data_IF_387562914084
#
_entry.id   IF_387562914084
#
_cell.length_a   1.000
_cell.length_b   1.000
_cell.length_c   1.000
_cell.angle_alpha   90.00
_cell.angle_beta   90.00
_cell.angle_gamma   90.00
#
_symmetry.space_group_name_H-M   'P 1'
#
loop_
_entity.id
_entity.type
_entity.pdbx_description
1 polymer ?
#
# COMPACT_ATOMS: atom_id res chain seq x y z
N UNK A 1 -5.96 11.34 13.00
CA UNK A 1 -6.33 10.27 13.83
C UNK A 1 -6.50 10.49 14.92
N UNK A 2 -5.90 11.73 15.44
CA UNK A 2 -5.98 11.90 17.05
C UNK A 2 -7.36 11.35 17.51
N UNK A 3 -8.57 11.90 16.93
CA UNK A 3 -9.98 10.90 17.73
C UNK A 3 -10.00 9.39 18.14
N UNK A 4 -9.52 8.64 16.99
CA UNK A 4 -9.62 7.27 17.17
C UNK A 4 -8.66 7.07 18.49
N UNK A 5 -7.22 7.50 18.68
CA UNK A 5 -6.05 7.33 19.59
C UNK A 5 -6.95 7.41 20.74
N UNK A 6 -8.05 8.53 20.94
CA UNK A 6 -8.18 9.06 22.08
C UNK A 6 -9.37 8.01 22.49
N UNK A 7 -10.38 7.55 21.73
CA UNK A 7 -11.44 6.57 21.68
C UNK A 7 -10.69 5.21 22.26
N UNK A 8 -9.70 5.16 21.88
CA UNK A 8 -8.71 3.82 22.29
C UNK A 8 -8.30 3.94 23.49
N UNK A 9 -7.88 5.55 24.14
CA UNK A 9 -7.52 5.52 25.17
C UNK A 9 -8.82 5.32 26.50
N UNK A 10 -10.07 6.15 25.72
CA UNK A 10 -11.35 5.80 26.63
C UNK A 10 -11.38 4.18 26.86
N UNK A 11 -11.59 3.30 25.48
CA UNK A 11 -11.90 2.14 26.43
C UNK A 11 -10.90 0.91 27.02
N UNK A 12 -9.47 1.64 27.08
CA UNK A 12 -8.70 1.01 27.82
C UNK A 12 -8.85 1.16 29.59
N UNK A 13 -9.90 2.66 29.32
CA UNK A 13 -9.58 3.20 31.02
C UNK A 13 -11.40 2.70 31.46
N UNK A 14 -12.51 2.18 30.38
CA UNK A 14 -13.36 1.75 30.49
C UNK A 14 -12.95 0.03 30.95
N UNK A 15 -12.44 -0.53 30.37
CA UNK A 15 -11.66 -2.17 30.78
C UNK A 15 -11.07 -2.11 32.12
N UNK A 16 -10.96 -0.98 33.09
CA UNK A 16 -10.01 -1.18 33.84
C UNK A 16 -8.95 -1.05 33.98
N UNK A 17 -8.18 -0.83 32.93
CA UNK A 17 -6.80 -0.66 33.04
C UNK A 17 -6.29 0.32 34.32
N UNK A 18 -5.18 -0.67 34.60
CA UNK A 18 -4.86 0.77 35.58
C UNK A 18 -4.21 2.29 35.30
N UNK A 19 -4.66 3.58 35.90
CA UNK A 19 -4.39 4.41 35.23
C UNK A 19 -2.98 4.78 34.35
N UNK A 20 -1.76 4.25 34.73
CA UNK A 20 -0.55 4.30 34.61
C UNK A 20 0.07 3.37 33.34
N UNK A 21 -1.17 2.16 33.32
CA UNK A 21 -0.52 1.55 32.04
C UNK A 21 -0.63 2.03 30.55
N UNK A 22 -1.84 2.88 30.52
CA UNK A 22 -2.03 3.11 28.89
C UNK A 22 -1.78 4.87 29.13
N UNK A 23 -1.75 5.57 27.83
CA UNK A 23 -1.18 6.94 27.88
C UNK A 23 -1.69 7.64 26.30
N UNK A 24 -2.34 8.29 25.70
CA UNK A 24 -2.34 8.73 24.63
C UNK A 24 -1.62 9.96 24.45
N UNK A 25 -0.30 10.17 24.41
CA UNK A 25 0.01 11.40 23.92
C UNK A 25 0.24 12.40 22.76
N UNK A 26 -0.83 13.00 21.87
CA UNK A 26 -0.60 13.95 21.10
C UNK A 26 1.00 14.82 20.39
N UNK A 27 1.68 14.49 19.59
CA UNK A 27 2.82 15.01 19.81
C UNK A 27 3.19 15.05 18.24
N UNK A 28 4.25 15.92 17.80
CA UNK A 28 4.72 15.90 16.86
C UNK A 28 6.58 15.21 16.58
N UNK A 29 6.88 15.56 15.15
CA UNK A 29 8.14 14.33 15.19
C UNK A 29 8.85 14.87 16.00
N UNK A 30 9.52 15.99 16.16
CA UNK A 30 10.46 16.50 17.13
C UNK A 30 10.23 15.97 18.74
N UNK A 31 9.08 16.02 19.26
CA UNK A 31 8.71 15.63 20.60
C UNK A 31 8.68 14.38 20.40
N UNK A 32 8.64 13.15 19.54
CA UNK A 32 9.04 12.07 19.16
C UNK A 32 10.13 11.56 19.55
N UNK A 33 10.79 12.23 18.92
CA UNK A 33 12.50 11.76 19.23
C UNK A 33 12.96 12.38 20.72
N UNK A 34 12.51 13.35 21.24
CA UNK A 34 12.64 13.36 22.40
C UNK A 34 12.37 12.35 23.89
N UNK A 35 11.12 12.09 23.44
CA UNK A 35 10.34 11.03 24.36
C UNK A 35 10.98 9.60 23.86
N UNK A 36 11.42 9.31 22.69
CA UNK A 36 11.88 8.06 22.45
C UNK A 36 13.54 8.10 23.08
N UNK A 37 13.96 9.03 22.89
CA UNK A 37 15.60 9.18 23.59
C UNK A 37 15.41 9.01 25.36
N UNK A 38 14.33 9.91 25.64
CA UNK A 38 14.82 8.91 27.47
C UNK A 38 14.86 7.98 27.65
N UNK A 39 15.78 7.49 28.81
CA UNK A 39 15.58 6.09 29.53
C UNK A 39 14.91 5.55 29.86
N UNK A 40 13.93 6.06 30.09
CA UNK A 40 12.81 5.15 30.87
C UNK A 40 11.95 4.46 29.70
N UNK A 41 12.10 5.96 28.31
CA UNK A 41 11.39 4.59 26.96
C UNK A 41 12.65 3.20 26.85
N UNK A 42 11.97 2.43 27.34
CA UNK A 42 13.12 0.72 26.87
C UNK A 42 12.57 0.27 25.73
N UNK A 43 11.78 0.12 24.80
CA UNK A 43 11.18 -0.05 23.84
C UNK A 43 10.30 0.79 22.87
N UNK A 44 10.47 1.14 21.25
CA UNK A 44 9.70 1.37 20.72
C UNK A 44 8.99 0.57 19.92
N UNK A 45 7.49 0.70 18.87
CA UNK A 45 7.04 0.33 18.33
C UNK A 45 6.76 1.03 17.43
N UNK A 46 6.95 1.43 15.72
CA UNK A 46 6.69 2.12 14.82
C UNK A 46 5.39 1.17 13.67
N UNK A 47 4.55 2.04 13.58
CA UNK A 47 3.88 1.87 12.01
C UNK A 47 4.46 3.54 11.35
N UNK A 48 4.93 3.50 10.17
CA UNK A 48 4.86 4.41 9.41
C UNK A 48 5.90 4.58 8.31
N UNK A 49 6.22 4.92 7.40
CA UNK A 49 7.43 5.44 6.52
C UNK A 49 8.75 4.79 6.71
N UNK A 50 9.79 4.25 5.93
CA UNK A 50 10.23 3.90 6.03
C UNK A 50 11.67 5.06 6.47
N UNK A 51 11.77 5.88 6.16
CA UNK A 51 12.13 7.24 6.90
C UNK A 51 11.91 7.35 8.28
N UNK A 52 11.16 7.67 8.03
CA UNK A 52 10.35 7.41 9.92
C UNK A 52 10.68 6.43 10.60
N UNK A 53 11.24 5.11 10.03
CA UNK A 53 11.33 4.04 11.14
C UNK A 53 13.15 4.16 11.00
N UNK A 54 13.66 4.79 9.85
CA UNK A 54 15.59 4.99 9.76
C UNK A 54 15.48 5.58 10.93
N UNK A 55 14.77 7.38 11.09
CA UNK A 55 15.16 7.81 12.34
C UNK A 55 14.72 7.97 13.46
N UNK A 56 14.01 6.31 13.55
CA UNK A 56 13.31 5.99 14.74
C UNK A 56 14.76 5.23 15.35
N UNK A 57 14.96 4.14 14.51
CA UNK A 57 15.86 2.97 14.58
C UNK A 57 17.44 3.71 14.99
N UNK A 58 18.11 4.78 13.92
CA UNK A 58 18.89 5.83 14.02
C UNK A 58 19.39 6.90 15.76
N UNK A 59 17.50 7.02 16.09
CA UNK A 59 18.33 7.66 17.37
C UNK A 59 18.24 7.22 18.43
N UNK A 60 17.85 5.40 18.78
CA UNK A 60 17.76 4.72 19.56
C UNK A 60 19.09 4.23 20.18
N UNK A 61 20.40 4.94 20.92
CA UNK A 61 21.15 4.34 21.27
C UNK A 61 20.80 2.62 21.85
N UNK A 62 20.71 1.20 21.23
CA UNK A 62 20.77 0.45 22.02
C UNK A 62 19.20 -0.22 22.71
N UNK A 63 17.79 0.44 22.31
CA UNK A 63 16.88 0.17 22.58
C UNK A 63 16.60 -0.80 21.56
N UNK A 64 15.53 -1.83 22.03
CA UNK A 64 14.74 -3.08 20.66
C UNK A 64 13.52 -2.00 20.54
N UNK A 65 13.49 -2.12 18.89
CA UNK A 65 12.54 -1.36 18.24
C UNK A 65 11.49 -2.37 16.94
N UNK A 66 10.55 -2.05 17.11
CA UNK A 66 9.55 -2.81 16.16
C UNK A 66 9.27 -1.92 14.88
N UNK A 67 9.48 -2.37 14.12
CA UNK A 67 9.57 -1.45 12.83
C UNK A 67 8.54 -2.08 11.93
N UNK A 68 7.22 -1.76 12.05
CA UNK A 68 5.93 -2.13 10.96
C UNK A 68 6.26 -0.67 9.42
N UNK A 69 6.95 -0.88 8.40
CA UNK A 69 7.31 0.17 7.68
C UNK A 69 5.92 0.13 6.28
N UNK A 70 6.77 0.99 5.35
CA UNK A 70 5.69 0.69 3.75
C UNK A 70 6.37 -0.59 3.24
N UNK A 71 5.72 -0.69 1.92
CA UNK A 71 5.83 -1.44 1.54
C UNK A 71 5.73 -1.51 -0.08
N UNK A 72 5.66 -2.19 -1.09
CA UNK A 72 4.89 -2.44 -2.29
C UNK A 72 5.04 -3.96 -2.97
N UNK A 73 3.69 -4.11 -2.23
CA UNK A 73 3.75 -5.42 -2.36
C UNK A 73 3.44 -6.16 -3.80
N UNK A 74 3.67 -7.31 -4.83
CA UNK A 74 3.26 -7.55 -5.63
C UNK A 74 1.92 -8.66 -5.71
N UNK A 75 1.22 -8.21 -7.43
CA UNK A 75 -0.25 -9.22 -7.12
C UNK A 75 0.14 -10.21 -8.23
N UNK A 76 0.52 -11.01 -8.73
CA UNK A 76 0.99 -11.81 -9.90
C UNK A 76 -0.36 -12.39 -10.44
N UNK A 77 -0.72 -12.09 -11.66
CA UNK A 77 -1.73 -12.75 -12.30
C UNK A 77 -0.54 -14.13 -13.51
N UNK A 78 -1.23 -14.90 -13.70
CA UNK A 78 -0.88 -15.81 -14.47
C UNK A 78 -1.55 -16.14 -15.17
N UNK A 79 -1.51 -17.65 -16.52
CA UNK A 79 -1.83 -17.74 -17.49
C UNK A 79 -3.45 -18.47 -17.07
N UNK A 80 -3.60 -18.81 -16.16
CA UNK A 80 -4.69 -19.79 -15.88
C UNK A 80 -5.59 -19.05 -14.32
N UNK A 81 -5.56 -17.60 -14.74
CA UNK A 81 -6.57 -17.01 -13.71
C UNK A 81 -7.51 -16.52 -14.60
N UNK A 82 -8.50 -16.36 -13.44
CA UNK A 82 -9.84 -16.08 -14.10
C UNK A 82 -9.99 -14.41 -14.20
N UNK A 83 -10.05 -14.28 -15.09
CA UNK A 83 -9.61 -12.05 -15.16
C UNK A 83 -11.01 -11.57 -14.44
N UNK A 84 -11.90 -11.59 -14.65
CA UNK A 84 -12.79 -10.82 -13.90
C UNK A 84 -12.89 -11.13 -12.18
N UNK A 85 -12.67 -12.34 -12.43
CA UNK A 85 -12.40 -12.58 -10.65
C UNK A 85 -11.03 -12.07 -10.05
N UNK A 86 -10.40 -12.31 -10.67
CA UNK A 86 -9.22 -11.82 -10.43
C UNK A 86 -8.62 -9.92 -10.24
N UNK A 87 -9.17 -9.46 -11.22
CA UNK A 87 -9.31 -8.24 -11.02
C UNK A 87 -10.58 -7.88 -9.77
N UNK A 88 -11.36 -8.49 -9.79
CA UNK A 88 -11.92 -7.94 -8.24
C UNK A 88 -11.60 -8.22 -6.96
N UNK A 89 -10.43 -9.03 -7.00
CA UNK A 89 -9.52 -9.45 -5.74
C UNK A 89 -8.41 -8.22 -5.80
N UNK A 90 -7.78 -7.98 -6.70
CA UNK A 90 -7.24 -6.74 -7.20
C UNK A 90 -7.66 -5.20 -6.81
N UNK A 91 -8.82 -5.31 -7.24
CA UNK A 91 -9.07 -3.51 -6.74
C UNK A 91 -9.67 -4.08 -5.39
N UNK A 92 -10.22 -4.93 -4.76
CA UNK A 92 -10.21 -4.94 -3.67
C UNK A 92 -9.18 -4.81 -2.73
N UNK A 93 -8.25 -5.53 -2.74
CA UNK A 93 -6.86 -5.48 -1.99
C UNK A 93 -6.24 -4.23 -1.98
N UNK A 94 -6.35 -3.30 -3.61
CA UNK A 94 -5.67 -2.09 -3.86
C UNK A 94 -6.79 -0.79 -2.73
N UNK A 95 -8.23 -0.92 -3.08
CA UNK A 95 -8.97 0.31 -2.60
C UNK A 95 -9.55 0.44 -1.41
N UNK A 96 -8.68 -1.31 -0.62
CA UNK A 96 -9.30 -0.72 0.81
C UNK A 96 -8.64 0.27 1.64
N UNK A 97 -9.48 1.00 2.37
CA UNK A 97 -8.83 2.30 3.28
C UNK A 97 -8.68 3.50 2.24
N UNK A 98 -8.86 3.15 0.92
CA UNK A 98 -8.32 4.30 -0.37
C UNK A 98 -7.04 4.24 -0.65
N UNK A 99 -6.51 2.78 -0.34
CA UNK A 99 -5.32 2.44 -1.13
C UNK A 99 -3.98 2.81 0.23
N UNK A 100 -4.40 3.04 1.07
CA UNK A 100 -3.41 3.38 2.35
C UNK A 100 -3.58 2.55 3.27
N UNK A 101 -2.93 1.66 2.80
CA UNK A 101 -2.49 0.38 3.88
C UNK A 101 -1.25 -0.14 3.67
N UNK A 102 0.50 -0.58 4.28
CA UNK A 102 1.18 -1.00 4.34
C UNK A 102 1.08 -2.66 3.04
N UNK A 103 -0.25 -2.66 2.67
CA UNK A 103 -0.16 -4.21 2.86
C UNK A 103 -1.01 -4.26 1.40
N UNK A 104 -1.02 -3.38 0.15
CA UNK A 104 -1.97 -2.79 -0.41
C UNK A 104 -1.41 -3.35 -1.64
N UNK A 105 -1.91 -4.19 -2.54
CA UNK A 105 -1.26 -4.45 -4.01
C UNK A 105 -0.90 -3.27 -4.59
N UNK A 106 -0.14 -2.73 -4.56
CA UNK A 106 0.71 -2.35 -5.95
C UNK A 106 1.26 -2.04 -6.84
N UNK A 107 1.98 -2.68 -7.36
CA UNK A 107 2.47 -3.87 -8.39
C UNK A 107 1.19 -5.17 -8.92
N UNK A 108 0.95 -5.02 -9.86
CA UNK A 108 0.11 -5.76 -10.43
C UNK A 108 1.06 -6.59 -11.49
N UNK A 109 1.37 -7.18 -11.05
CA UNK A 109 2.13 -8.16 -12.53
C UNK A 109 1.50 -8.94 -13.19
N UNK A 110 1.24 -9.19 -14.64
CA UNK A 110 0.36 -9.80 -15.47
C UNK A 110 1.07 -10.39 -16.40
N UNK A 111 0.80 -11.96 -16.81
CA UNK A 111 1.60 -12.24 -18.29
C UNK A 111 0.64 -11.61 -19.26
N UNK A 112 1.50 -12.08 -20.23
CA UNK A 112 1.20 -11.06 -21.75
C UNK A 112 -0.09 -11.32 -22.25
N UNK A 113 -0.48 -12.70 -22.08
CA UNK A 113 -1.45 -13.33 -22.89
C UNK A 113 -3.01 -12.68 -22.38
N UNK A 114 -2.88 -12.11 -20.81
CA UNK A 114 -3.86 -11.53 -19.90
C UNK A 114 -3.35 -10.15 -20.29
N UNK A 115 -2.86 -8.95 -20.61
CA UNK A 115 -2.18 -8.49 -20.01
C UNK A 115 -3.37 -7.12 -20.44
N UNK A 116 -3.78 -7.04 -21.46
CA UNK A 116 -4.76 -5.79 -22.42
C UNK A 116 -5.90 -6.09 -21.70
N UNK A 117 -6.80 -7.50 -21.21
CA UNK A 117 -7.38 -7.95 -20.96
C UNK A 117 -8.06 -7.24 -19.50
N UNK A 118 -6.73 -7.41 -18.72
CA UNK A 118 -6.45 -6.90 -16.97
C UNK A 118 -6.68 -5.69 -16.73
N UNK A 119 -5.84 -5.25 -17.85
CA UNK A 119 -5.77 -3.33 -17.76
C UNK A 119 -6.93 -2.78 -18.33
N UNK A 120 -7.84 -3.34 -19.33
CA UNK A 120 -9.42 -2.42 -19.62
C UNK A 120 -10.20 -2.82 -18.66
N UNK A 121 -10.56 -4.18 -17.60
CA UNK A 121 -11.12 -4.29 -16.60
C UNK A 121 -10.86 -3.32 -15.18
N UNK A 122 -9.35 -3.73 -15.25
CA UNK A 122 -9.04 -3.20 -13.70
C UNK A 122 -9.37 -1.50 -14.23
N UNK A 123 -9.27 -0.86 -15.32
CA UNK A 123 -9.52 0.80 -15.34
C UNK A 123 -11.03 0.90 -15.14
N UNK A 124 -12.12 -0.27 -16.04
CA UNK A 124 -13.20 0.11 -15.78
C UNK A 124 -13.79 -0.14 -14.05
N UNK A 125 -13.48 -1.02 -13.61
CA UNK A 125 -13.52 -1.03 -12.08
C UNK A 125 -13.38 0.24 -11.20
N UNK A 126 -11.93 0.33 -11.26
CA UNK A 126 -11.41 1.59 -10.72
C UNK A 126 -11.93 2.55 -10.47
N UNK A 127 -12.44 3.11 -11.94
CA UNK A 127 -13.76 4.43 -12.35
C UNK A 127 -14.56 4.24 -12.24
N UNK A 128 -15.15 3.18 -11.16
CA UNK A 128 -16.41 2.90 -10.39
C UNK A 128 -16.22 3.30 -9.02
N UNK A 129 -15.14 4.08 -8.85
CA UNK A 129 -14.96 4.08 -6.82
C UNK A 129 -15.52 5.90 -7.04
N UNK A 130 -16.36 6.49 -6.10
CA UNK A 130 -16.88 7.67 -5.87
C UNK A 130 -16.16 8.24 -4.87
N UNK A 131 -15.02 9.00 -5.10
CA UNK A 131 -14.75 9.68 -4.26
C UNK A 131 -15.34 10.96 -3.88
N UNK A 132 -15.56 11.18 -2.25
CA UNK A 132 -16.27 11.97 -1.95
C UNK A 132 -16.42 12.63 -0.27
N UNK A 133 -17.19 13.02 0.33
CA UNK A 133 -17.36 12.78 2.13
C UNK A 133 -17.90 11.68 2.36
N UNK A 134 -16.97 11.06 3.59
CA UNK A 134 -17.48 9.84 4.04
C UNK A 134 -18.63 10.02 4.62
N UNK A 135 -19.56 10.48 4.76
CA UNK A 135 -21.12 10.73 5.56
C UNK A 135 -21.90 10.55 4.30
N UNK A 136 -21.37 10.54 3.17
CA UNK A 136 -22.61 11.15 2.08
C UNK A 136 -22.54 9.19 1.36
N UNK A 137 -23.61 8.08 1.68
CA UNK A 137 -24.07 7.43 1.20
C UNK A 137 -23.73 6.84 -0.42
N UNK A 138 -23.45 7.74 -1.07
CA UNK A 138 -22.61 7.51 -2.89
C UNK A 138 -21.08 7.10 -2.45
N UNK A 139 -20.82 7.79 -1.89
CA UNK A 139 -19.33 7.77 -1.54
C UNK A 139 -18.65 6.08 -1.26
N UNK A 140 -17.82 6.26 -2.18
CA UNK A 140 -17.31 4.35 -2.15
C UNK A 140 -15.48 4.54 -2.12
N UNK A 141 -15.22 6.05 -2.02
CA UNK A 141 -14.04 5.95 -1.77
C UNK A 141 -13.56 7.30 -0.76
N UNK A 142 -12.97 7.80 0.26
CA UNK A 142 -12.44 8.33 1.53
C UNK A 142 -11.30 9.10 0.94
N UNK A 143 -11.42 10.72 1.34
CA UNK A 143 -10.05 11.24 1.17
C UNK A 143 -8.78 10.70 1.97
N UNK A 144 -7.95 10.82 1.49
CA UNK A 144 -6.29 10.40 1.98
C UNK A 144 -6.31 11.29 3.26
N UNK A 145 -5.10 11.07 4.37
CA UNK A 145 -4.94 11.44 5.30
C UNK A 145 -5.08 12.37 6.18
N UNK A 146 -4.35 13.29 4.56
CA UNK A 146 -3.54 14.50 5.04
C UNK A 146 -3.53 15.52 3.15
N UNK A 147 -3.60 16.80 3.67
CA UNK A 147 -3.47 17.30 2.02
C UNK A 147 -1.86 17.16 1.79
N UNK A 148 -0.89 17.04 2.41
CA UNK A 148 0.67 16.51 2.00
C UNK A 148 0.59 15.40 1.46
N UNK A 149 -0.30 14.04 1.95
CA UNK A 149 -0.12 12.79 1.30
C UNK A 149 -0.72 12.99 0.23
N UNK A 150 -1.81 13.37 -0.14
CA UNK A 150 -2.27 13.69 -1.46
C UNK A 150 -1.75 14.39 -2.61
N UNK A 151 -0.60 15.65 -2.37
CA UNK A 151 0.90 16.21 -2.73
C UNK A 151 1.57 15.63 -3.26
N UNK A 152 2.31 14.47 -2.04
CA UNK A 152 3.17 13.57 -2.19
C UNK A 152 2.69 12.45 -3.56
N UNK A 153 1.61 11.76 -3.62
CA UNK A 153 1.18 10.98 -4.22
C UNK A 153 1.03 11.14 -5.39
N UNK A 154 0.33 12.88 -5.68
CA UNK A 154 0.36 13.50 -6.86
C UNK A 154 1.64 13.33 -7.49
N UNK A 155 3.01 13.77 -6.79
CA UNK A 155 4.13 14.19 -7.57
C UNK A 155 5.25 12.80 -7.86
N UNK A 156 4.82 11.33 -7.49
CA UNK A 156 4.93 10.21 -7.71
C UNK A 156 4.53 9.94 -9.45
N UNK A 157 2.88 10.52 -9.19
CA UNK A 157 1.98 9.89 -10.53
C UNK A 157 2.38 11.18 -11.32
N UNK A 158 2.93 12.40 -11.51
CA UNK A 158 3.35 13.65 -12.47
C UNK A 158 4.87 13.27 -12.88
N UNK A 159 5.53 12.26 -12.05
CA UNK A 159 7.03 12.05 -12.48
C UNK A 159 6.79 10.91 -13.21
N UNK A 160 6.17 10.17 -12.86
CA UNK A 160 5.58 8.33 -14.25
C UNK A 160 5.38 9.08 -15.15
N UNK A 161 4.23 10.13 -15.33
CA UNK A 161 4.03 10.62 -16.84
C UNK A 161 4.64 11.46 -17.61
N UNK A 162 5.16 12.23 -16.90
CA UNK A 162 6.69 12.95 -17.38
C UNK A 162 8.07 12.25 -17.74
N UNK A 163 7.51 10.86 -17.42
CA UNK A 163 8.20 9.72 -18.03
C UNK A 163 8.19 8.47 -18.82
N UNK A 164 6.92 8.98 -18.91
CA UNK A 164 6.38 8.38 -20.33
C UNK A 164 5.28 7.40 -19.82
N UNK A 165 5.21 6.72 -18.44
CA UNK A 165 3.70 6.24 -17.83
C UNK A 165 2.53 6.87 -19.18
N UNK A 166 2.21 5.67 -19.46
CA UNK A 166 0.41 5.98 -19.64
C UNK A 166 -0.60 5.78 -18.40
N UNK A 167 -1.70 6.75 -18.17
CA UNK A 167 -2.79 6.66 -17.26
C UNK A 167 -3.76 6.38 -18.18
N UNK A 168 -4.65 5.55 -17.39
CA UNK A 168 -5.95 4.93 -18.00
C UNK A 168 -7.10 5.57 -17.33
N UNK A 169 -6.61 5.58 -16.18
CA UNK A 169 -7.97 6.38 -15.59
C UNK A 169 -7.68 7.39 -14.68
N UNK A 170 -7.99 8.20 -13.86
CA UNK A 170 -7.47 9.47 -12.55
C UNK A 170 -6.43 10.13 -13.32
N UNK A 171 -5.48 10.00 -12.66
CA UNK A 171 -4.45 11.17 -12.54
C UNK A 171 -4.36 12.51 -12.65
N UNK A 172 -5.58 12.84 -11.41
CA UNK A 172 -5.73 14.38 -11.39
C UNK A 172 -6.55 14.05 -9.81
N UNK A 173 -6.08 15.31 -9.04
CA UNK A 173 -6.97 15.81 -7.87
C UNK A 173 -8.26 15.91 -7.88
N UNK A 174 -9.39 15.20 -7.62
CA UNK A 174 -10.90 15.94 -7.62
C UNK A 174 -10.79 17.41 -7.10
N UNK A 175 -11.21 18.28 -8.19
CA UNK A 175 -11.63 19.76 -7.82
C UNK A 175 -12.88 19.58 -7.10
N UNK A 176 -11.90 19.83 -5.91
CA UNK A 176 -13.46 19.60 -4.33
C UNK A 176 -12.14 19.89 -3.42
N UNK A 177 -13.16 20.40 -1.95
CA UNK A 177 -12.08 20.62 -0.75
C UNK A 177 -11.54 19.18 -0.26
N UNK A 178 -10.35 18.83 0.12
CA UNK A 178 -10.16 17.78 0.78
C UNK A 178 -8.82 17.09 -0.10
N UNK A 179 -8.23 16.21 0.37
CA UNK A 179 -7.18 15.14 0.33
C UNK A 179 -7.51 14.12 -0.66
N UNK A 180 -8.35 14.55 -1.86
CA UNK A 180 -8.94 13.46 -2.53
C UNK A 180 -8.16 13.41 -3.79
N UNK A 181 -7.93 11.91 -3.84
CA UNK A 181 -6.92 11.55 -5.40
C UNK A 181 -7.88 10.34 -6.05
N UNK A 182 -8.23 10.67 -7.25
CA UNK A 182 -9.09 10.12 -8.15
C UNK A 182 -8.27 8.50 -8.23
N UNK A 183 -9.38 7.59 -8.34
CA UNK A 183 -8.46 6.17 -8.92
C UNK A 183 -7.52 5.69 -9.99
N UNK A 184 -6.90 5.56 -10.07
CA UNK A 184 -5.38 5.89 -10.85
C UNK A 184 -4.41 4.54 -11.30
N UNK A 185 -5.24 4.42 -12.12
CA UNK A 185 -4.36 2.98 -13.42
C UNK A 185 -3.15 3.62 -14.57
N UNK A 186 -2.07 3.00 -13.80
CA UNK A 186 -0.52 3.33 -14.76
C UNK A 186 0.02 2.02 -14.87
N UNK A 187 0.63 2.24 -16.47
CA UNK A 187 1.01 1.22 -17.32
C UNK A 187 2.29 1.85 -17.76
N UNK A 188 3.61 1.06 -18.63
CA UNK A 188 4.62 1.71 -19.17
C UNK A 188 5.34 2.15 -17.51
N UNK A 189 5.41 1.92 -16.46
CA UNK A 189 6.60 2.10 -15.38
C UNK A 189 7.50 1.23 -15.54
N UNK A 190 9.17 2.41 -15.61
CA UNK A 190 9.65 2.21 -15.52
C UNK A 190 11.00 2.64 -14.21
N UNK A 191 12.09 1.71 -13.67
CA UNK A 191 12.88 1.79 -13.16
C UNK A 191 13.68 3.18 -12.93
N UNK A 192 13.29 3.77 -13.68
CA UNK A 192 13.48 5.45 -13.57
C UNK A 192 12.52 6.28 -13.07
N UNK A 193 11.48 5.80 -12.78
CA UNK A 193 10.40 6.63 -12.42
C UNK A 193 9.99 6.49 -10.74
N UNK A 194 9.68 7.53 -9.95
CA UNK A 194 9.49 7.07 -8.75
C UNK A 194 8.51 6.03 -8.59
N UNK A 195 7.60 5.91 -9.10
CA UNK A 195 6.15 5.43 -9.18
C UNK A 195 6.83 3.32 -8.73
N UNK A 196 8.02 3.19 -9.65
CA UNK A 196 8.19 1.86 -9.37
C UNK A 196 9.64 1.59 -8.53
N UNK A 197 10.11 2.35 -7.45
CA UNK A 197 10.83 2.21 -6.46
C UNK A 197 10.09 2.91 -5.02
N UNK A 198 9.13 3.36 -5.12
CA UNK A 198 8.39 4.06 -3.99
C UNK A 198 7.29 3.70 -3.39
N UNK A 199 7.01 3.81 -2.27
CA UNK A 199 5.29 3.38 -1.80
C UNK A 199 4.42 4.57 -2.52
N UNK A 200 3.61 3.76 -3.18
CA UNK A 200 2.48 4.70 -3.75
C UNK A 200 1.40 4.30 -2.67
N UNK A 201 1.17 5.18 -1.82
CA UNK A 201 0.35 4.95 -0.57
C UNK A 201 -1.26 5.91 -0.90
N UNK A 202 -2.02 5.52 -1.98
CA UNK A 202 -2.90 5.84 -2.01
C UNK A 202 -3.65 4.90 -3.47
N UNK A 203 -4.72 5.72 -4.21
CA UNK A 203 -5.64 5.00 -4.77
C UNK A 203 -5.08 4.94 -6.32
N UNK A 204 -3.57 4.25 -6.53
CA UNK A 204 -2.97 4.01 -7.40
C UNK A 204 -2.32 3.59 -7.38
N UNK A 205 -2.01 2.52 -9.00
CA UNK A 205 -1.69 0.95 -8.77
C UNK A 205 -1.24 1.28 -10.48
N UNK A 206 0.36 0.24 -10.20
CA UNK A 206 0.95 -0.18 -11.93
C UNK A 206 0.78 -1.23 -11.87
N UNK A 207 0.19 -1.29 -13.21
CA UNK A 207 0.42 -2.60 -14.05
C UNK A 207 1.51 -2.91 -15.27
N UNK A 208 2.15 -4.18 -15.07
CA UNK A 208 3.58 -4.82 -15.53
C UNK A 208 3.11 -5.75 -16.50
N UNK A 209 3.78 -5.74 -18.16
CA UNK A 209 3.30 -7.16 -18.45
C UNK A 209 4.81 -7.84 -18.66
N UNK A 210 4.92 -9.56 -18.08
CA UNK A 210 5.28 -9.95 -18.46
C UNK A 210 5.39 -11.45 -19.10
N UNK A 211 6.57 -12.17 -19.91
CA UNK A 211 6.35 -12.83 -20.72
C UNK A 211 5.92 -14.26 -19.92
N UNK A 212 6.37 -14.69 -19.07
CA UNK A 212 6.24 -15.78 -18.01
C UNK A 212 6.57 -15.87 -16.58
N UNK A 213 6.10 -16.55 -16.34
CA UNK A 213 5.95 -17.23 -14.50
C UNK A 213 7.81 -16.80 -13.86
N UNK A 214 8.70 -17.01 -14.37
CA UNK A 214 10.05 -16.96 -14.13
C UNK A 214 10.16 -14.78 -13.85
N UNK A 215 9.76 -14.88 -14.94
CA UNK A 215 10.22 -13.04 -15.08
C UNK A 215 8.82 -12.37 -14.21
N UNK A 216 7.56 -12.64 -13.98
CA UNK A 216 6.94 -12.44 -12.76
C UNK A 216 7.36 -12.82 -11.45
N UNK A 217 8.06 -13.33 -10.86
CA UNK A 217 9.04 -13.84 -10.17
C UNK A 217 9.99 -12.75 -9.78
N UNK A 218 10.80 -12.78 -11.22
CA UNK A 218 11.89 -12.11 -10.36
C UNK A 218 11.19 -10.27 -10.84
N UNK A 219 10.42 -9.87 -11.48
CA UNK A 219 10.32 -8.57 -10.67
C UNK A 219 9.31 -8.48 -9.78
N UNK A 220 8.86 -9.34 -8.89
CA UNK A 220 8.29 -9.46 -7.84
C UNK A 220 9.14 -9.31 -6.79
N UNK A 221 10.68 -9.95 -6.96
CA UNK A 221 11.51 -9.49 -6.16
C UNK A 221 12.35 -8.70 -6.05
N UNK A 222 12.34 -7.82 -7.30
CA UNK A 222 13.18 -6.39 -7.52
C UNK A 222 12.53 -5.22 -6.60
N UNK A 223 12.49 -5.42 -5.53
CA UNK A 223 12.16 -4.46 -4.39
C UNK A 223 12.79 -4.16 -3.35
N UNK A 224 12.53 -3.28 -2.97
CA UNK A 224 13.92 -2.39 -1.77
C UNK A 224 12.59 -3.27 -0.34
N UNK A 225 11.50 -3.62 -1.19
CA UNK A 225 10.35 -3.85 0.05
C UNK A 225 10.55 -5.48 0.63
N UNK A 226 10.06 -5.49 1.79
CA UNK A 226 10.31 -6.96 1.99
C UNK A 226 9.04 -7.37 2.85
N UNK A 227 7.60 -8.05 2.09
CA UNK A 227 6.31 -7.71 2.73
C UNK A 227 5.49 -9.26 1.77
N UNK A 228 4.12 -9.37 2.34
CA UNK A 228 3.50 -10.28 2.06
C UNK A 228 2.97 -10.09 0.34
N UNK A 229 2.96 -11.19 -0.18
CA UNK A 229 2.55 -11.54 -1.48
C UNK A 229 1.55 -12.14 -1.99
N UNK A 230 0.66 -11.52 -2.90
CA UNK A 230 -0.24 -12.12 -3.41
C UNK A 230 -0.17 -12.67 -4.55
N UNK A 231 -0.15 -14.36 -4.98
CA UNK A 231 -0.27 -15.07 -5.94
C UNK A 231 -1.78 -15.32 -5.91
N UNK A 232 -2.19 -14.81 -7.75
CA UNK A 232 -3.32 -15.84 -8.26
C UNK A 232 -3.67 -16.42 -8.99
N UNK A 233 -4.01 -17.71 -9.13
CA UNK A 233 -3.91 -18.88 -9.85
C UNK A 233 -5.29 -19.32 -10.39
N UNK A 234 -5.41 -19.70 -11.70
CA UNK A 234 -6.83 -20.43 -11.90
C UNK A 234 -7.36 -21.33 -11.05
N UNK A 235 -6.27 -22.44 -10.88
CA UNK A 235 -6.11 -23.60 -10.48
C UNK A 235 -7.28 -23.75 -9.42
N UNK A 236 -7.17 -22.86 -8.17
CA UNK A 236 -7.54 -23.05 -7.28
C UNK A 236 -9.33 -21.70 -6.80
N UNK A 237 -9.39 -20.54 -7.79
CA UNK A 237 -9.85 -19.67 -7.14
C UNK A 237 -9.74 -19.10 -5.40
N UNK A 238 -8.36 -19.55 -5.26
CA UNK A 238 -8.12 -19.32 -3.52
C UNK A 238 -7.39 -18.39 -3.88
N UNK A 239 -7.81 -16.98 -3.38
CA UNK A 239 -6.30 -15.83 -2.53
C UNK A 239 -5.42 -16.31 -1.97
N UNK A 240 -4.37 -17.15 -2.47
CA UNK A 240 -3.32 -17.83 -1.79
C UNK A 240 -1.95 -16.55 -1.06
N UNK A 241 -2.84 -15.69 0.21
CA UNK A 241 -2.11 -14.90 0.95
C UNK A 241 -0.96 -15.85 1.52
N UNK A 242 0.28 -15.65 1.30
CA UNK A 242 1.65 -15.94 1.61
C UNK A 242 3.03 -15.66 2.57
N UNK A 243 3.25 -15.79 3.86
CA UNK A 243 3.72 -15.25 4.77
C UNK A 243 4.95 -14.88 4.01
N UNK A 244 5.78 -14.00 4.01
CA UNK A 244 7.36 -13.54 4.54
C UNK A 244 8.73 -14.46 3.73
N UNK A 245 8.81 -14.85 2.91
CA UNK A 245 9.50 -15.35 2.54
C UNK A 245 9.94 -15.41 1.11
N UNK A 246 10.62 -14.57 0.07
CA UNK A 246 11.02 -14.34 -1.19
C UNK A 246 11.56 -15.72 -1.72
N UNK A 247 12.61 -16.51 -0.62
CA UNK A 247 12.95 -17.51 -1.03
C UNK A 247 11.62 -18.73 -1.11
N UNK A 248 10.86 -18.86 -0.59
CA UNK A 248 9.59 -19.62 -0.22
C UNK A 248 9.15 -19.55 -1.77
N UNK A 249 8.91 -18.48 -2.05
CA UNK A 249 8.08 -18.25 -3.38
C UNK A 249 8.83 -19.22 -4.77
N UNK A 250 10.22 -19.09 -4.73
CA UNK A 250 11.20 -20.50 -5.70
C UNK A 250 10.70 -21.49 -5.51
N UNK A 251 10.48 -22.26 -4.12
CA UNK A 251 10.62 -23.69 -3.40
C UNK A 251 8.85 -23.99 -3.49
N UNK A 252 8.19 -23.25 -4.38
CA UNK A 252 6.37 -23.49 -4.49
C UNK A 252 6.44 -23.55 -5.45
N UNK A 253 6.13 -22.73 -6.85
CA UNK A 253 6.19 -23.14 -8.15
C UNK A 253 7.04 -24.30 -8.27
N UNK A 254 8.05 -24.79 -7.61
CA UNK A 254 8.27 -25.82 -8.27
C UNK A 254 7.74 -27.76 -7.49
N UNK A 255 6.97 -27.31 -6.93
CA UNK A 255 5.88 -27.89 -6.08
C UNK A 255 4.62 -28.07 -6.59
N UNK A 256 3.78 -27.65 -7.48
CA UNK A 256 2.53 -27.54 -8.36
C UNK A 256 2.89 -27.77 -9.69
#
# INVERSE_FOLDING_TARGET
>A
MPKTALHVGQVMNDALLPSDCYRNVLSDNDQIQMITADERVRRASLTGSEGVGAAVAAGHSLKESVLELGGSDPFIVLDSADPDATVTAAVEGRMANSGQSCIASRRLIVVEDLYDEFVDLMTAKMSQFVAGDPVDSVTTMAPLSSEQAARDLMEQVEDAVAHGAKVHTGEHRADRPGAVVDPTVLTGVTEQMRACSEELFGPVVVVYSVANEDEAVALANDSSFGRDQDLVNRASGENLTRPRDTELYSRLSASL
#
